data_IF_549558180477
#
_entry.id   IF_549558180477
#
_cell.length_a   1.000
_cell.length_b   1.000
_cell.length_c   1.000
_cell.angle_alpha   90.00
_cell.angle_beta   90.00
_cell.angle_gamma   90.00
#
_symmetry.space_group_name_H-M   'P 1'
#
loop_
_entity.id
_entity.type
_entity.pdbx_description
1 polymer ?
#
# COMPACT_ATOMS: atom_id res chain seq x y z
N UNK A 1 -8.66 -14.70 18.88
CA UNK A 1 -9.48 -14.93 17.63
C UNK A 1 -9.72 -13.93 16.34
N UNK A 2 -9.09 -15.02 15.47
CA UNK A 2 -9.16 -14.12 13.93
C UNK A 2 -10.42 -13.62 13.70
N UNK A 3 -11.08 -12.73 13.17
CA UNK A 3 -12.02 -12.63 12.37
C UNK A 3 -12.32 -13.50 11.46
N UNK A 4 -13.49 -14.47 10.55
CA UNK A 4 -13.19 -14.77 9.40
C UNK A 4 -13.10 -14.24 8.18
N UNK A 5 -12.58 -14.70 7.20
CA UNK A 5 -11.91 -14.03 5.94
C UNK A 5 -13.12 -13.03 5.31
N UNK A 6 -14.60 -13.70 5.26
CA UNK A 6 -15.62 -13.31 5.27
C UNK A 6 -15.67 -11.47 5.93
N UNK A 7 -15.53 -11.80 6.87
CA UNK A 7 -16.08 -10.54 8.15
C UNK A 7 -15.07 -9.73 7.28
N UNK A 8 -13.35 -10.22 7.19
CA UNK A 8 -12.58 -9.67 6.54
C UNK A 8 -12.74 -8.39 5.58
N UNK A 9 -12.92 -9.44 4.48
CA UNK A 9 -13.34 -9.14 3.51
C UNK A 9 -14.90 -7.67 3.37
N UNK A 10 -15.55 -8.01 4.27
CA UNK A 10 -16.75 -6.96 3.90
C UNK A 10 -16.00 -5.48 4.52
N UNK A 11 -15.37 -5.92 5.87
CA UNK A 11 -15.33 -4.62 6.62
C UNK A 11 -14.09 -3.96 5.50
N UNK A 12 -13.20 -4.76 5.06
CA UNK A 12 -12.54 -3.62 3.93
C UNK A 12 -13.17 -3.54 2.91
N UNK A 13 -14.17 -3.96 2.36
CA UNK A 13 -14.58 -3.35 1.63
C UNK A 13 -15.63 -2.75 1.86
N UNK A 14 -16.49 -2.24 2.44
CA UNK A 14 -16.84 -1.26 3.51
C UNK A 14 -15.62 0.21 3.95
N UNK A 15 -14.52 -0.23 4.14
CA UNK A 15 -13.54 0.41 4.66
C UNK A 15 -13.47 1.23 3.15
N UNK A 16 -13.16 1.03 2.31
CA UNK A 16 -12.78 1.03 0.82
C UNK A 16 -13.88 2.58 0.17
N UNK A 17 -15.25 1.62 0.39
CA UNK A 17 -16.29 2.46 -0.43
C UNK A 17 -16.26 3.82 0.23
N UNK A 18 -16.03 3.77 1.84
CA UNK A 18 -15.95 5.01 2.47
C UNK A 18 -14.92 6.02 2.37
N UNK A 19 -13.78 5.11 2.19
CA UNK A 19 -12.52 6.12 1.91
C UNK A 19 -12.54 6.42 0.48
N UNK A 20 -12.63 5.75 -0.14
CA UNK A 20 -13.20 6.55 -1.93
C UNK A 20 -14.15 7.50 -2.32
N UNK A 21 -14.94 7.95 -1.58
CA UNK A 21 -15.70 9.01 -1.22
C UNK A 21 -15.05 10.51 -0.63
N UNK A 22 -13.68 9.84 -0.06
CA UNK A 22 -13.22 11.08 0.74
C UNK A 22 -12.33 12.31 -0.06
N UNK A 23 -12.14 13.35 -0.02
CA UNK A 23 -12.09 14.22 -0.98
C UNK A 23 -9.86 14.20 -1.11
N UNK A 24 -9.71 13.77 -2.37
CA UNK A 24 -7.95 13.97 -2.54
C UNK A 24 -8.00 12.19 -2.99
N UNK A 25 -8.87 11.31 -2.42
CA UNK A 25 -8.57 9.63 -2.55
C UNK A 25 -8.78 9.78 -4.17
N UNK A 26 -7.83 8.63 -4.92
CA UNK A 26 -8.29 8.33 -6.35
C UNK A 26 -8.45 6.87 -5.80
N UNK A 27 -9.16 6.16 -6.48
CA UNK A 27 -9.53 4.73 -6.34
C UNK A 27 -9.15 4.49 -7.82
N UNK A 28 -8.78 3.58 -8.39
CA UNK A 28 -8.15 2.65 -10.23
C UNK A 28 -9.24 1.70 -10.10
N UNK A 29 -8.81 1.42 -11.32
CA UNK A 29 -9.82 -0.19 -12.07
C UNK A 29 -9.37 -0.89 -11.34
N UNK A 30 -8.47 -1.32 -10.92
CA UNK A 30 -7.85 -2.22 -9.76
C UNK A 30 -8.60 -2.33 -8.89
N UNK A 31 -9.17 -1.26 -8.48
CA UNK A 31 -9.77 -1.59 -6.82
C UNK A 31 -8.78 -0.58 -6.17
N UNK A 32 -7.27 -0.53 -6.31
CA UNK A 32 -6.38 0.31 -5.50
C UNK A 32 -6.96 1.48 -4.89
N UNK A 33 -7.09 2.15 -4.13
CA UNK A 33 -7.31 3.32 -3.88
C UNK A 33 -5.82 4.27 -3.41
N UNK A 34 -5.44 5.72 -3.56
CA UNK A 34 -4.06 5.96 -3.36
C UNK A 34 -4.65 7.74 -2.50
N UNK A 35 -3.86 8.46 -2.08
CA UNK A 35 -4.02 9.38 -1.60
C UNK A 35 -2.54 9.97 -1.23
N UNK A 36 -2.40 10.91 -2.08
CA UNK A 36 -0.95 11.98 -1.79
C UNK A 36 -0.69 13.01 -0.79
N UNK A 37 -0.04 12.62 0.03
CA UNK A 37 0.27 13.17 1.16
C UNK A 37 1.18 14.31 1.24
N UNK A 38 2.14 14.45 0.58
CA UNK A 38 3.56 15.45 -0.12
C UNK A 38 3.80 15.14 -1.27
N UNK A 39 3.63 16.06 -1.83
CA UNK A 39 4.48 16.34 -3.51
C UNK A 39 5.81 15.85 -3.46
N UNK A 40 6.24 15.02 -4.67
CA UNK A 40 7.53 14.99 -4.91
C UNK A 40 8.62 15.90 -5.94
N UNK A 41 9.49 15.86 -6.11
CA UNK A 41 10.04 16.95 -6.74
C UNK A 41 10.64 16.17 -8.09
N UNK A 42 11.02 14.54 -8.27
CA UNK A 42 10.81 13.69 -9.14
C UNK A 42 9.95 14.03 -10.02
N UNK A 43 10.58 14.12 -11.42
CA UNK A 43 9.89 13.96 -13.08
C UNK A 43 9.32 12.39 -13.37
N UNK A 44 10.09 11.52 -12.88
CA UNK A 44 9.93 10.31 -13.76
C UNK A 44 9.32 8.88 -12.88
N UNK A 45 8.64 8.24 -13.23
CA UNK A 45 7.78 7.21 -12.05
C UNK A 45 8.50 5.86 -12.50
N UNK A 46 8.48 5.14 -11.38
CA UNK A 46 9.36 3.69 -11.45
C UNK A 46 8.51 3.16 -12.34
N UNK A 47 9.38 1.89 -13.40
CA UNK A 47 8.04 0.59 -13.88
C UNK A 47 8.69 -0.60 -13.39
N UNK A 48 7.78 -1.49 -13.92
CA UNK A 48 8.15 -2.64 -13.02
C UNK A 48 9.04 -3.28 -13.20
N UNK A 49 9.94 -3.15 -13.83
CA UNK A 49 11.31 -3.50 -14.12
C UNK A 49 12.80 -2.59 -13.04
N UNK A 50 12.07 -1.72 -12.51
CA UNK A 50 12.84 -0.77 -11.58
C UNK A 50 12.99 -1.04 -10.48
N UNK A 51 13.75 -0.72 -9.61
CA UNK A 51 14.39 -1.42 -8.46
C UNK A 51 14.07 0.31 -7.64
N UNK A 52 13.68 0.47 -6.24
CA UNK A 52 13.61 1.61 -5.36
C UNK A 52 13.90 1.26 -3.97
N UNK A 53 14.00 2.47 -3.51
CA UNK A 53 14.55 2.56 -2.07
C UNK A 53 12.72 3.62 -1.99
N UNK A 54 12.80 2.58 -0.58
CA UNK A 54 11.40 3.57 -0.06
C UNK A 54 11.39 3.57 1.66
N UNK A 55 10.40 4.42 2.10
CA UNK A 55 10.42 3.88 3.85
C UNK A 55 9.15 3.72 3.59
N UNK A 56 8.37 3.00 4.63
CA UNK A 56 6.79 2.57 4.66
C UNK A 56 6.65 2.49 5.71
N UNK A 57 5.13 2.45 6.09
CA UNK A 57 4.62 2.28 7.51
C UNK A 57 3.00 1.35 7.02
N UNK A 58 3.32 0.28 7.50
CA UNK A 58 2.08 -0.58 6.91
C UNK A 58 1.13 -1.00 8.23
N UNK A 59 -0.14 -0.41 8.27
CA UNK A 59 -1.11 -0.90 8.90
C UNK A 59 -2.35 -1.31 8.69
N UNK A 60 -2.83 -2.12 9.42
CA UNK A 60 -4.51 -2.86 9.37
C UNK A 60 -5.50 -1.64 9.22
N UNK A 61 -6.77 -2.28 8.66
CA UNK A 61 -7.54 -0.89 8.82
C UNK A 61 -8.19 -1.01 10.38
N UNK A 62 -7.64 -1.58 11.63
CA UNK A 62 -7.98 -0.59 12.73
C UNK A 62 -6.75 -0.34 13.24
N UNK A 63 -6.00 0.27 12.61
CA UNK A 63 -4.61 0.80 12.95
C UNK A 63 -3.62 -0.27 13.66
N UNK A 64 -3.65 -1.52 14.03
CA UNK A 64 -2.62 -2.05 13.61
C UNK A 64 -1.11 -2.33 12.76
N UNK A 65 -0.34 -1.80 13.23
CA UNK A 65 1.44 -2.01 12.74
C UNK A 65 1.48 -3.28 12.69
N UNK A 66 1.50 -4.06 11.30
CA UNK A 66 2.09 -5.02 11.33
C UNK A 66 3.79 -5.29 10.29
N UNK A 67 3.86 -4.14 9.91
CA UNK A 67 5.59 -3.94 9.51
C UNK A 67 5.79 -2.38 9.03
N UNK A 68 7.14 -2.15 9.51
CA UNK A 68 7.57 -0.84 9.80
C UNK A 68 8.58 -0.75 8.96
N UNK A 69 9.61 0.31 8.00
CA UNK A 69 10.37 0.56 7.58
C UNK A 69 11.26 1.61 8.30
N UNK A 70 10.15 2.59 8.82
CA UNK A 70 9.92 3.76 9.55
C UNK A 70 10.79 3.50 11.11
N UNK A 71 9.91 2.91 11.18
CA UNK A 71 10.22 2.11 13.15
C UNK A 71 11.46 1.13 13.25
N UNK A 72 11.60 0.34 12.15
CA UNK A 72 13.38 0.03 12.10
C UNK A 72 14.43 1.70 11.94
N UNK A 73 13.61 2.18 11.07
CA UNK A 73 14.78 3.53 11.22
C UNK A 73 15.37 3.21 9.85
N UNK A 74 15.37 3.08 8.75
CA UNK A 74 16.24 2.15 7.48
C UNK A 74 15.32 1.69 6.67
N UNK A 75 15.65 2.84 5.27
CA UNK A 75 14.27 2.33 4.01
C UNK A 75 15.41 1.13 3.61
N UNK A 76 13.67 0.41 2.79
CA UNK A 76 14.45 -0.72 1.98
C UNK A 76 14.48 -0.67 0.61
N UNK A 77 15.11 -1.25 -0.08
CA UNK A 77 15.18 -1.45 -1.88
C UNK A 77 15.16 -2.55 -1.89
N UNK A 78 14.25 -2.59 -3.01
CA UNK A 78 13.98 -4.19 -3.80
C UNK A 78 13.44 -3.13 -5.14
N UNK A 79 13.45 -4.73 -6.25
CA UNK A 79 12.53 -4.84 -7.47
C UNK A 79 11.35 -4.39 -7.55
N UNK A 80 10.61 -4.16 -8.18
CA UNK A 80 8.85 -3.48 -8.21
C UNK A 80 8.11 -5.11 -8.45
N UNK A 81 9.30 -5.99 -9.26
CA UNK A 81 8.21 -7.18 -9.50
C UNK A 81 8.30 -7.92 -8.21
N UNK A 82 8.86 -8.12 -7.15
CA UNK A 82 8.98 -8.82 -5.89
C UNK A 82 8.09 -8.58 -4.81
N UNK A 83 7.05 -7.55 -5.33
CA UNK A 83 6.57 -6.73 -4.27
C UNK A 83 4.61 -7.18 -4.69
N UNK A 84 4.10 -7.74 -3.82
CA UNK A 84 2.49 -7.17 -3.85
C UNK A 84 2.02 -6.46 -4.97
N UNK A 85 0.86 -7.21 -5.41
CA UNK A 85 0.15 -6.08 -6.39
C UNK A 85 0.60 -4.70 -6.17
N UNK A 86 -0.61 -4.24 -5.17
CA UNK A 86 -1.06 -3.57 -5.01
C UNK A 86 0.28 -2.09 -5.05
N UNK A 87 1.79 -2.82 -4.33
CA UNK A 87 2.51 -1.78 -4.88
C UNK A 87 3.10 -1.90 -5.77
N UNK A 88 2.94 -2.86 -6.47
CA UNK A 88 3.45 -2.83 -8.20
C UNK A 88 2.91 -1.59 -8.64
N UNK A 89 1.50 -1.74 -8.98
CA UNK A 89 0.78 -0.45 -9.41
C UNK A 89 1.37 0.72 -8.55
N UNK A 90 0.54 1.04 -7.38
CA UNK A 90 0.84 1.97 -6.28
C UNK A 90 2.05 2.77 -7.05
N UNK A 91 3.34 2.25 -6.86
CA UNK A 91 4.62 2.81 -6.71
C UNK A 91 4.60 3.32 -8.51
N UNK A 92 4.03 2.97 -9.36
CA UNK A 92 4.49 3.23 -10.79
C UNK A 92 3.54 4.70 -10.84
N UNK A 93 2.68 5.20 -9.60
CA UNK A 93 2.21 6.12 -9.67
C UNK A 93 2.62 7.46 -9.33
N UNK A 94 4.11 6.89 -8.66
CA UNK A 94 4.68 8.00 -7.65
C UNK A 94 5.90 8.68 -7.97
N UNK A 95 6.77 9.40 -7.81
CA UNK A 95 7.81 10.37 -8.39
C UNK A 95 8.61 10.41 -6.93
N UNK A 96 9.52 10.36 -6.87
CA UNK A 96 10.85 10.41 -6.34
C UNK A 96 10.20 11.71 -5.33
N UNK A 97 10.76 11.41 -4.47
CA UNK A 97 10.66 12.22 -2.80
C UNK A 97 8.74 12.48 -2.30
N UNK A 98 8.45 12.00 -3.38
CA UNK A 98 6.57 12.01 -3.20
C UNK A 98 6.08 10.85 -2.41
N UNK A 99 5.38 11.31 -1.30
CA UNK A 99 5.09 10.43 -0.05
C UNK A 99 3.15 10.24 -0.03
N UNK A 100 2.82 8.56 -0.47
CA UNK A 100 1.53 8.70 -0.73
C UNK A 100 0.89 7.12 0.65
N UNK A 101 -0.09 7.52 0.75
CA UNK A 101 -1.00 6.70 1.79
C UNK A 101 -2.05 6.01 0.50
N UNK A 102 -1.55 3.92 0.36
CA UNK A 102 -2.00 3.40 -0.31
C UNK A 102 -3.15 2.72 0.30
N UNK A 103 -4.26 2.49 -0.31
CA UNK A 103 -4.99 1.36 0.27
C UNK A 103 -5.15 0.66 0.04
N UNK A 104 -4.84 -0.46 0.09
CA UNK A 104 -4.51 -2.05 -0.98
C UNK A 104 -6.16 -2.75 -0.40
N UNK A 105 -6.78 -3.04 -1.25
CA UNK A 105 -7.67 -4.27 -1.02
C UNK A 105 -6.95 -5.94 -1.07
N UNK A 106 -7.32 -7.01 -0.82
CA UNK A 106 -6.78 -8.08 0.12
C UNK A 106 -6.42 -9.00 -1.08
N UNK A 107 -7.40 -8.79 -2.89
CA UNK A 107 -6.84 -9.39 -3.58
C UNK A 107 -5.37 -8.85 -4.35
N UNK A 108 -4.96 -7.75 -3.67
CA UNK A 108 -3.89 -7.38 -4.80
C UNK A 108 -2.78 -7.06 -3.63
N UNK A 109 -3.03 -7.73 -2.08
CA UNK A 109 -2.13 -7.64 -1.36
C UNK A 109 -2.04 -9.60 -0.67
N UNK A 110 -2.43 -9.85 0.05
CA UNK A 110 -1.96 -11.50 0.80
C UNK A 110 -3.43 -12.12 0.32
N UNK A 111 -4.60 -11.72 0.11
CA UNK A 111 -5.72 -12.14 -0.84
C UNK A 111 -6.15 -13.31 0.79
N UNK A 112 -7.01 -14.26 0.56
CA UNK A 112 -7.48 -15.25 1.35
C UNK A 112 -6.78 -16.10 2.34
N UNK A 113 -5.52 -16.23 1.98
CA UNK A 113 -4.80 -16.91 3.05
C UNK A 113 -4.08 -16.03 4.37
N UNK A 114 -3.70 -14.54 3.53
CA UNK A 114 -2.93 -13.42 5.07
C UNK A 114 -1.27 -14.06 4.87
N UNK A 115 -0.66 -13.08 5.55
CA UNK A 115 0.40 -13.74 5.20
C UNK A 115 1.06 -13.43 6.96
N UNK A 116 1.77 -14.24 7.97
CA UNK A 116 2.37 -13.50 9.21
C UNK A 116 1.34 -13.38 10.20
N UNK A 117 1.53 -12.07 10.68
CA UNK A 117 0.39 -11.15 10.64
C UNK A 117 -0.59 -10.18 10.54
N UNK A 118 -0.56 -10.43 8.94
CA UNK A 118 -1.82 -10.17 8.43
C UNK A 118 -2.83 -11.22 8.29
N UNK A 119 -3.86 -10.92 8.59
CA UNK A 119 -5.35 -12.41 8.47
C UNK A 119 -5.88 -12.15 7.23
N UNK A 120 -6.61 -13.38 7.04
CA UNK A 120 -7.08 -13.40 5.91
C UNK A 120 -7.79 -12.13 5.13
N UNK A 121 -8.10 -12.27 3.82
CA UNK A 121 -8.70 -11.37 3.07
C UNK A 121 -8.23 -9.65 3.86
N UNK A 122 -7.70 -9.23 4.49
CA UNK A 122 -6.90 -8.25 4.47
C UNK A 122 -7.04 -7.11 3.79
N UNK A 123 -7.62 -5.69 3.98
CA UNK A 123 -7.44 -4.60 3.55
C UNK A 123 -5.78 -4.35 4.09
N UNK A 124 -4.97 -3.40 3.36
CA UNK A 124 -3.72 -2.71 3.81
C UNK A 124 -3.83 -1.68 3.87
N UNK A 125 -3.70 -0.84 4.42
CA UNK A 125 -3.11 0.63 4.78
C UNK A 125 -1.36 0.91 4.35
N UNK A 126 -0.83 1.33 3.71
CA UNK A 126 0.92 1.59 3.53
C UNK A 126 0.89 3.28 3.26
N UNK A 127 1.54 3.76 3.99
CA UNK A 127 2.44 5.18 3.86
C UNK A 127 3.60 4.95 3.28
N UNK A 128 3.94 5.08 2.41
CA UNK A 128 5.10 5.21 1.75
C UNK A 128 5.50 6.50 1.01
N UNK A 129 6.86 6.44 1.25
CA UNK A 129 7.95 7.42 1.02
C UNK A 129 8.69 7.18 -0.30
N UNK A 130 8.60 7.38 -1.58
CA UNK A 130 9.41 6.80 -2.52
C UNK A 130 11.10 8.05 -2.34
N UNK A 131 11.88 7.30 -1.89
CA UNK A 131 13.40 7.96 -1.49
C UNK A 131 14.16 7.67 -3.09
N UNK A 132 13.91 6.82 -3.81
CA UNK A 132 14.89 7.08 -4.87
C UNK A 132 14.61 6.07 -6.32
N UNK A 133 14.91 5.93 -7.38
CA UNK A 133 14.59 5.08 -8.06
C UNK A 133 16.17 4.83 -8.86
N UNK A 134 16.37 3.30 -9.43
CA UNK A 134 17.43 3.01 -10.13
C UNK A 134 17.48 2.12 -11.24
#
# INVERSE_FOLDING_TARGET
>A
NHKSGDENFEQGQQFLIENGAKEGVVTTESGLQYLVLEEGTGTEHPTKNSKVTVHYHGTLIDGTVFDSSVERGEPISFALKQVIKGWQEGLTYMVEGQKVRLFIPSQLAYGKGGSGPIPPSATLIFDVELISIK
#
